data_IF_174287742158
#
_entry.id   IF_174287742158
#
_cell.length_a   1.000
_cell.length_b   1.000
_cell.length_c   1.000
_cell.angle_alpha   90.00
_cell.angle_beta   90.00
_cell.angle_gamma   90.00
#
_symmetry.space_group_name_H-M   'P 1'
#
loop_
_entity.id
_entity.type
_entity.pdbx_description
1 polymer ?
#
# COMPACT_ATOMS: atom_id res chain seq x y z
N UNK A 1 14.60 13.58 6.63
CA UNK A 1 13.28 14.13 6.93
C UNK A 1 12.48 12.89 7.17
N UNK A 2 11.58 12.55 8.66
CA UNK A 2 10.63 12.16 9.14
C UNK A 2 8.92 12.44 9.58
N UNK A 3 8.10 11.63 8.37
CA UNK A 3 6.51 11.86 8.16
C UNK A 3 6.24 10.85 9.31
N UNK A 4 5.06 11.07 10.05
CA UNK A 4 4.10 10.37 11.01
C UNK A 4 2.86 10.56 10.80
N UNK A 5 1.85 9.22 11.00
CA UNK A 5 1.12 9.23 10.91
C UNK A 5 -0.32 8.10 11.29
N UNK A 6 -1.30 8.02 11.63
CA UNK A 6 -2.02 6.53 11.87
C UNK A 6 -2.78 6.28 10.48
N UNK A 7 -2.85 4.83 10.67
CA UNK A 7 -3.49 4.15 9.51
C UNK A 7 -5.00 3.02 10.58
N UNK A 8 -5.79 3.26 10.66
CA UNK A 8 -7.10 2.37 10.91
C UNK A 8 -7.95 1.65 9.50
N UNK A 9 -8.06 0.36 9.62
CA UNK A 9 -9.10 -0.50 8.56
C UNK A 9 -10.48 0.30 9.07
N UNK A 10 -10.74 0.86 10.27
CA UNK A 10 -11.97 1.28 10.36
C UNK A 10 -12.15 2.58 9.19
N UNK A 11 -13.57 2.28 8.51
CA UNK A 11 -14.40 3.62 7.91
C UNK A 11 -13.30 3.88 6.82
N UNK A 12 -12.25 3.00 6.10
CA UNK A 12 -11.48 3.39 5.16
C UNK A 12 -11.79 2.27 3.90
N UNK A 13 -11.88 3.06 2.46
CA UNK A 13 -11.75 1.83 1.32
C UNK A 13 -10.47 0.81 1.52
N UNK A 14 -9.61 1.18 2.85
CA UNK A 14 -8.14 -0.16 3.11
C UNK A 14 -9.21 -1.35 3.32
N UNK A 15 -10.04 -0.86 4.41
CA UNK A 15 -10.97 -2.62 4.72
C UNK A 15 -11.17 -3.39 3.77
N UNK A 16 -11.55 -3.22 2.33
CA UNK A 16 -12.39 -4.02 1.35
C UNK A 16 -10.97 -4.92 1.13
N UNK A 17 -9.54 -4.30 1.45
CA UNK A 17 -8.42 -5.11 0.65
C UNK A 17 -7.70 -6.08 1.92
N UNK A 18 -8.75 -7.00 1.42
CA UNK A 18 -8.34 -8.65 2.43
C UNK A 18 -7.76 -9.56 1.20
N UNK A 19 -6.61 -9.85 2.15
CA UNK A 19 -5.62 -10.85 1.48
C UNK A 19 -5.85 -12.33 2.83
N UNK A 20 -6.44 -13.35 2.23
CA UNK A 20 -6.57 -14.59 3.10
C UNK A 20 -6.80 -14.41 4.79
N UNK A 21 -8.22 -13.69 4.43
CA UNK A 21 -8.43 -13.03 5.55
C UNK A 21 -8.34 -11.73 6.32
N UNK A 22 -7.58 -11.66 6.36
CA UNK A 22 -6.83 -10.09 6.84
C UNK A 22 -6.78 -8.99 5.56
N UNK A 23 -7.28 -7.82 6.80
CA UNK A 23 -6.77 -6.48 5.70
C UNK A 23 -5.24 -6.30 5.83
N UNK A 24 -4.94 -6.24 4.96
CA UNK A 24 -3.32 -5.47 4.13
C UNK A 24 -3.69 -4.16 3.87
N UNK A 25 -2.92 -3.46 4.19
CA UNK A 25 -2.38 -2.28 3.44
C UNK A 25 -1.94 -2.73 2.03
N UNK A 26 -2.65 -2.15 1.04
CA UNK A 26 -2.53 -2.41 -0.39
C UNK A 26 -1.14 -1.42 -1.01
N UNK A 27 -0.04 -2.28 -1.66
CA UNK A 27 0.88 -2.53 -2.03
C UNK A 27 1.12 -1.04 -2.33
N UNK A 28 -0.35 -0.19 -3.23
CA UNK A 28 -0.30 1.39 -4.33
C UNK A 28 -0.68 2.16 -2.80
N UNK A 29 -0.82 1.88 -1.57
CA UNK A 29 -0.91 2.75 -0.69
C UNK A 29 0.60 3.09 -0.06
N UNK A 30 1.69 1.72 -0.41
CA UNK A 30 2.63 2.70 0.03
C UNK A 30 3.73 3.26 -1.15
N UNK A 31 2.95 3.19 -1.95
CA UNK A 31 3.53 4.22 -3.26
C UNK A 31 2.92 5.78 -3.17
N UNK A 32 1.94 5.93 -3.24
CA UNK A 32 1.46 6.85 -2.46
C UNK A 32 1.84 7.62 -1.32
N UNK A 33 2.64 6.55 0.10
CA UNK A 33 2.93 7.41 1.27
C UNK A 33 4.49 7.20 0.06
N UNK A 34 4.97 6.39 -0.48
CA UNK A 34 6.96 7.10 -0.50
C UNK A 34 6.66 8.42 -1.33
N UNK A 35 5.43 8.82 -2.67
CA UNK A 35 5.68 9.97 -3.26
C UNK A 35 5.50 11.04 -2.70
N UNK A 36 3.98 10.98 -1.60
CA UNK A 36 3.74 12.36 -0.69
C UNK A 36 4.90 12.68 0.17
N UNK A 37 5.61 11.75 0.14
CA UNK A 37 6.78 11.94 1.55
C UNK A 37 8.37 12.30 0.64
N UNK A 38 8.35 12.11 -0.63
CA UNK A 38 9.08 12.53 -1.63
C UNK A 38 8.83 14.27 -2.22
N UNK A 39 7.27 14.19 -2.19
CA UNK A 39 7.22 15.65 -2.89
C UNK A 39 7.44 16.69 -1.43
N UNK A 40 7.46 16.68 0.01
CA UNK A 40 7.63 17.55 0.73
C UNK A 40 9.24 17.50 0.61
N UNK A 41 10.18 16.87 -0.22
CA UNK A 41 11.86 17.22 -0.32
C UNK A 41 11.87 17.43 -1.63
N UNK A 42 11.14 17.90 -1.98
CA UNK A 42 11.31 18.18 -3.75
C UNK A 42 11.77 17.21 -5.07
N UNK A 43 11.10 15.85 -4.42
CA UNK A 43 11.57 14.22 -4.76
C UNK A 43 10.24 13.58 -5.29
N UNK A 44 9.61 14.10 -5.74
CA UNK A 44 8.22 13.52 -6.02
C UNK A 44 7.98 12.02 -7.34
N UNK A 45 9.10 12.04 -8.01
CA UNK A 45 9.43 10.87 -8.40
C UNK A 45 9.50 9.36 -7.72
N UNK A 46 9.13 8.59 -7.72
CA UNK A 46 9.29 7.18 -7.30
C UNK A 46 9.90 6.56 -8.42
N UNK A 47 11.16 5.94 -8.17
CA UNK A 47 11.88 5.22 -8.87
C UNK A 47 11.82 3.92 -8.69
N UNK A 48 12.21 3.04 -7.62
CA UNK A 48 11.63 1.89 -7.16
C UNK A 48 11.01 2.06 -5.78
N UNK A 49 10.55 0.98 -5.78
CA UNK A 49 10.02 0.92 -4.10
C UNK A 49 10.04 -0.84 -4.14
N UNK A 50 10.33 -1.64 -2.66
CA UNK A 50 10.48 -2.84 -2.87
C UNK A 50 9.84 -2.95 -1.60
N UNK A 51 8.60 -3.97 -1.97
CA UNK A 51 7.75 -4.40 -0.76
C UNK A 51 8.39 -5.23 -0.04
N UNK A 52 8.50 -5.39 1.56
CA UNK A 52 9.31 -5.98 2.21
C UNK A 52 8.29 -7.17 3.00
N UNK A 53 7.61 -6.73 3.49
CA UNK A 53 6.62 -7.40 4.58
C UNK A 53 5.21 -6.40 4.56
N UNK A 54 4.40 -7.22 4.94
CA UNK A 54 2.88 -6.74 4.76
C UNK A 54 2.58 -6.37 5.90
N UNK A 55 1.89 -5.31 5.57
CA UNK A 55 1.44 -4.30 6.26
C UNK A 55 -0.25 -4.67 7.10
N UNK A 56 -0.11 -5.51 7.92
CA UNK A 56 -1.82 -5.76 8.74
C UNK A 56 -2.47 -4.95 9.12
N UNK A 57 -3.26 -4.54 9.23
CA UNK A 57 -4.34 -3.45 9.87
C UNK A 57 -5.22 -4.08 10.44
N UNK A 58 -5.29 -3.86 12.10
CA UNK A 58 -5.87 -4.59 13.00
C UNK A 58 -7.95 -4.12 12.86
N UNK A 59 -8.78 -5.08 12.90
CA UNK A 59 -10.05 -4.54 12.74
C UNK A 59 -10.40 -3.58 13.39
N UNK A 60 -9.91 -3.10 14.92
CA UNK A 60 -10.50 -2.82 15.87
C UNK A 60 -9.68 -1.43 16.00
N UNK A 61 -8.39 -1.51 15.71
CA UNK A 61 -6.93 -0.59 16.35
C UNK A 61 -6.50 0.16 15.14
N UNK A 62 -5.65 0.95 15.27
CA UNK A 62 -4.60 1.67 14.24
C UNK A 62 -3.22 0.69 14.48
N UNK A 63 -2.00 1.44 13.71
CA UNK A 63 -1.12 1.45 13.80
C UNK A 63 -0.53 2.77 13.17
N UNK A 64 0.74 2.83 14.22
CA UNK A 64 1.76 3.95 13.96
C UNK A 64 2.24 3.89 12.74
N UNK A 65 2.23 4.81 11.57
CA UNK A 65 3.09 4.58 10.52
C UNK A 65 4.49 6.05 10.28
N UNK A 66 5.69 5.69 10.07
CA UNK A 66 6.72 6.55 9.81
C UNK A 66 7.28 6.10 8.39
N UNK A 67 7.27 6.97 7.86
CA UNK A 67 8.12 7.59 6.17
C UNK A 67 8.80 8.09 6.88
N UNK A 68 10.22 7.62 6.33
CA UNK A 68 11.89 8.29 6.52
C UNK A 68 12.55 8.76 5.12
N UNK A 69 12.30 9.74 4.85
CA UNK A 69 13.72 9.85 3.78
C UNK A 69 14.63 10.36 3.73
N UNK A 70 16.11 9.92 3.51
CA UNK A 70 16.86 10.06 3.71
C UNK A 70 17.71 11.32 3.03
N UNK A 71 18.93 11.52 3.52
CA UNK A 71 19.78 12.41 2.65
C UNK A 71 19.73 12.49 1.20
N UNK A 72 19.95 13.78 0.49
CA UNK A 72 20.40 13.42 -1.04
C UNK A 72 21.67 13.12 -1.02
N UNK A 73 21.96 12.47 -2.21
CA UNK A 73 23.08 11.87 -3.08
C UNK A 73 23.86 12.87 -4.10
N UNK A 74 24.65 12.38 -4.29
CA UNK A 74 25.12 13.22 -5.78
C UNK A 74 24.28 13.50 -6.94
N UNK A 75 23.09 12.67 -7.40
CA UNK A 75 22.24 12.09 -8.19
C UNK A 75 21.24 13.43 -7.71
N UNK A 76 21.20 13.85 -6.82
CA UNK A 76 19.82 14.31 -6.47
C UNK A 76 18.51 13.39 -5.69
N UNK A 77 19.00 11.85 -5.68
CA UNK A 77 17.59 11.38 -5.49
C UNK A 77 18.29 10.90 -3.40
N UNK A 78 17.22 10.44 -3.03
CA UNK A 78 16.99 10.29 -1.68
C UNK A 78 15.91 8.70 -1.52
N UNK A 79 16.63 8.01 -0.51
CA UNK A 79 16.28 6.98 -0.03
C UNK A 79 14.83 7.43 0.98
N UNK A 80 13.95 6.50 0.42
CA UNK A 80 12.55 6.20 1.31
C UNK A 80 11.78 5.03 1.90
N UNK A 81 11.83 5.18 2.88
CA UNK A 81 11.17 3.70 4.06
C UNK A 81 10.19 4.18 4.41
N UNK A 82 9.61 2.98 4.46
CA UNK A 82 8.29 2.91 5.34
C UNK A 82 8.12 1.78 6.24
N UNK A 83 7.63 2.81 7.55
CA UNK A 83 7.90 1.71 9.14
C UNK A 83 6.14 1.30 9.33
N UNK A 84 6.59 0.56 10.35
CA UNK A 84 5.19 0.33 10.95
C UNK A 84 5.48 0.11 12.27
N UNK A 85 4.14 0.26 13.60
CA UNK A 85 4.43 -0.69 15.19
C UNK A 85 2.92 -0.25 15.23
N UNK A 86 2.53 -0.76 16.46
CA UNK A 86 1.26 -0.91 17.32
C UNK A 86 0.60 0.38 18.03
N UNK A 87 0.08 0.94 17.79
CA UNK A 87 -0.44 1.96 18.46
C UNK A 87 -0.76 2.65 19.91
N UNK A 88 -0.38 1.25 20.26
CA UNK A 88 0.09 1.41 21.71
C UNK A 88 1.52 1.71 22.10
N UNK A 89 2.28 1.72 21.29
CA UNK A 89 3.76 1.94 21.03
C UNK A 89 4.66 0.33 21.69
N UNK A 90 3.81 -0.75 21.65
CA UNK A 90 4.40 -1.86 21.78
C UNK A 90 5.26 -2.61 20.60
N UNK A 91 6.29 -3.20 20.71
CA UNK A 91 6.63 -3.57 19.68
C UNK A 91 8.03 -3.11 18.88
N UNK A 92 8.86 -3.15 18.07
CA UNK A 92 9.89 -2.48 17.40
C UNK A 92 9.08 -2.33 16.20
N UNK A 93 9.44 -1.49 15.82
CA UNK A 93 8.97 -0.67 13.84
C UNK A 93 9.02 -1.63 13.02
N UNK A 94 8.78 -2.28 12.30
CA UNK A 94 8.70 -3.07 11.44
C UNK A 94 8.86 -2.02 9.87
N UNK A 95 9.86 -2.44 9.09
CA UNK A 95 9.71 -2.26 7.94
C UNK A 95 9.33 -2.70 6.64
N UNK A 96 8.23 -2.16 6.05
CA UNK A 96 7.33 -2.64 5.26
C UNK A 96 7.37 -2.65 3.55
N UNK A 97 8.12 -1.16 3.36
CA UNK A 97 8.89 -0.81 1.78
C UNK A 97 10.29 -0.08 2.10
N UNK A 98 10.97 0.10 1.33
CA UNK A 98 12.27 0.51 1.24
C UNK A 98 12.29 0.95 -0.43
N UNK A 99 12.73 2.03 -0.65
CA UNK A 99 13.23 2.28 -2.38
C UNK A 99 13.64 4.00 -2.56
N UNK A 100 13.50 4.18 -3.25
CA UNK A 100 14.27 5.95 -3.88
C UNK A 100 13.02 6.89 -4.49
N UNK A 101 13.60 8.02 -4.40
CA UNK A 101 12.52 9.25 -4.85
C UNK A 101 13.72 10.27 -5.42
N UNK A 102 13.23 10.42 -6.33
CA UNK A 102 14.12 11.58 -7.22
C UNK A 102 13.33 12.93 -7.39
N UNK A 103 14.03 13.97 -8.18
CA UNK A 103 13.12 15.10 -8.73
C UNK A 103 12.46 14.92 -10.04
N UNK A 104 11.50 15.88 -9.69
CA UNK A 104 10.59 15.06 -11.23
C UNK A 104 11.74 16.08 -11.95
N UNK A 105 11.99 15.01 -13.16
CA UNK A 105 12.49 16.09 -13.85
C UNK A 105 11.81 16.06 -15.26
N UNK A 106 12.11 17.37 -15.86
CA UNK A 106 11.35 17.36 -17.42
C UNK A 106 10.55 16.19 -18.31
N UNK A 107 9.77 16.17 -18.48
CA UNK A 107 8.73 15.32 -19.10
C UNK A 107 9.71 15.02 -20.22
N UNK A 108 9.90 14.08 -20.47
CA UNK A 108 10.73 13.43 -21.49
C UNK A 108 9.24 13.29 -22.94
N UNK A 109 9.78 13.32 -23.98
CA UNK A 109 8.62 13.48 -25.10
C UNK A 109 7.70 12.41 -24.89
N UNK A 110 6.36 13.36 -24.97
CA UNK A 110 5.02 12.62 -24.43
C UNK A 110 4.83 10.90 -25.28
N UNK A 111 4.75 10.08 -24.44
CA UNK A 111 3.98 8.75 -25.21
C UNK A 111 2.91 9.20 -25.07
N UNK A 112 2.45 8.74 -26.51
CA UNK A 112 1.08 9.12 -27.59
C UNK A 112 0.15 8.09 -26.43
N UNK A 113 -0.89 8.08 -25.81
CA UNK A 113 -2.11 7.86 -24.91
C UNK A 113 -2.91 6.86 -26.35
N UNK A 114 -2.77 7.88 -26.80
CA UNK A 114 -3.67 7.39 -28.55
C UNK A 114 -3.52 5.87 -28.74
N UNK A 115 -2.65 5.66 -28.60
CA UNK A 115 -1.83 4.19 -28.73
C UNK A 115 -1.89 3.07 -27.89
N UNK A 116 -1.84 3.64 -26.70
CA UNK A 116 -2.65 2.98 -25.22
C UNK A 116 -3.94 2.67 -24.70
N UNK A 117 -4.14 1.62 -24.50
CA UNK A 117 -3.86 0.05 -25.04
C UNK A 117 -4.75 0.11 -26.55
N UNK A 118 -3.72 -0.50 -27.25
CA UNK A 118 -4.38 -0.90 -28.88
C UNK A 118 -5.31 -1.81 -28.14
N UNK A 119 -6.64 -1.93 -27.63
CA UNK A 119 -6.79 -3.32 -27.78
C UNK A 119 -6.51 -4.72 -28.40
N UNK A 120 -6.25 -5.84 -27.09
CA UNK A 120 -5.68 -6.62 -28.58
C UNK A 120 -7.46 -7.65 -28.99
N UNK A 121 -7.38 -7.97 -30.35
CA UNK A 121 -8.60 -8.54 -30.47
C UNK A 121 -9.22 -9.65 -30.01
N UNK A 122 -8.42 -10.12 -28.53
CA UNK A 122 -8.90 -11.17 -27.92
C UNK A 122 -10.14 -10.09 -26.75
N UNK A 123 -11.08 -10.52 -26.70
CA UNK A 123 -12.30 -10.00 -26.13
C UNK A 123 -12.30 -11.14 -24.74
N UNK A 124 -11.47 -10.71 -23.68
CA UNK A 124 -11.71 -10.97 -22.52
C UNK A 124 -13.14 -10.87 -21.76
N UNK A 125 -13.73 -12.43 -22.34
CA UNK A 125 -15.32 -12.91 -21.81
C UNK A 125 -15.28 -12.91 -20.27
N UNK A 126 -14.71 -11.87 -19.45
CA UNK A 126 -15.11 -12.09 -18.14
C UNK A 126 -16.77 -13.54 -17.67
N UNK A 127 -16.24 -14.60 -17.72
CA UNK A 127 -17.26 -15.43 -17.18
C UNK A 127 -18.20 -15.52 -15.91
N UNK A 128 -17.67 -14.36 -14.72
CA UNK A 128 -17.98 -14.37 -13.44
C UNK A 128 -18.75 -12.64 -13.33
N UNK A 129 -19.05 -12.96 -12.29
CA UNK A 129 -20.38 -11.66 -11.67
C UNK A 129 -18.57 -11.57 -10.64
N UNK A 130 -18.15 -10.88 -10.60
CA UNK A 130 -17.60 -10.50 -9.01
C UNK A 130 -18.30 -10.61 -8.15
N UNK A 131 -18.52 -12.03 -7.15
CA UNK A 131 -19.50 -11.87 -6.33
C UNK A 131 -18.26 -11.05 -4.59
N UNK A 132 -18.67 -10.57 -4.03
CA UNK A 132 -17.95 -10.77 -2.87
C UNK A 132 -18.37 -11.79 -1.99
N UNK A 133 -17.68 -12.64 -1.47
CA UNK A 133 -17.61 -14.13 -0.65
C UNK A 133 -17.28 -13.68 0.64
N UNK A 134 -18.68 -13.28 1.52
CA UNK A 134 -18.54 -13.66 2.68
C UNK A 134 -18.13 -14.83 3.01
N UNK A 135 -16.81 -14.83 3.73
CA UNK A 135 -16.32 -15.95 4.60
C UNK A 135 -17.42 -16.36 5.74
N UNK A 136 -18.93 -16.79 6.02
CA UNK A 136 -19.88 -17.49 6.33
C UNK A 136 -19.12 -18.13 7.73
N UNK A 137 -18.97 -17.48 8.39
CA UNK A 137 -18.46 -18.29 10.39
C UNK A 137 -19.78 -19.44 10.00
N UNK A 138 -19.19 -20.32 10.01
CA UNK A 138 -19.58 -21.46 10.47
C UNK A 138 -19.50 -22.05 12.14
N UNK A 139 -20.71 -21.16 13.03
CA UNK A 139 -21.25 -21.57 13.86
C UNK A 139 -21.38 -23.04 13.99
N UNK A 140 -20.85 -23.64 14.39
CA UNK A 140 -20.88 -25.41 15.12
C UNK A 140 -22.00 -25.33 16.47
N UNK A 141 -23.50 -25.09 16.24
CA UNK A 141 -23.94 -25.43 17.02
C UNK A 141 -24.41 -27.24 17.05
N UNK A 142 -24.10 -27.95 18.10
CA UNK A 142 -24.82 -28.98 17.98
C UNK A 142 -25.36 -29.29 19.46
N UNK A 143 -26.99 -29.02 19.70
CA UNK A 143 -27.38 -29.24 20.54
C UNK A 143 -27.77 -30.89 20.71
N UNK A 144 -27.36 -31.48 21.28
CA UNK A 144 -28.28 -32.86 21.54
C UNK A 144 -29.95 -33.19 21.55
N UNK A 145 -29.84 -34.35 20.77
CA UNK A 145 -31.27 -34.82 21.11
C UNK A 145 -30.95 -36.59 20.55
N UNK A 146 -31.13 -37.77 21.74
CA UNK A 146 -31.24 -39.19 21.10
C UNK A 146 -30.64 -39.53 22.43
#
# INVERSE_FOLDING_TARGET
MVLTGRLSAGGSWVADHVVLGSVLLPGTAFVELAVRAGDEVGCGRLEELTLQAPLVLPKRAAVQVQVVVGGQDAAGARSVSVYSRAEDGSGAWVRHASGSVTPVGEPTAGFDLRQWPRPAPNRWRWRGRMRRSRVADTAMDRRSAG
#
